data_IF_812866249578
#
_entry.id   IF_812866249578
#
_cell.length_a   1.000
_cell.length_b   1.000
_cell.length_c   1.000
_cell.angle_alpha   90.00
_cell.angle_beta   90.00
_cell.angle_gamma   90.00
#
_symmetry.space_group_name_H-M   'P 1'
#
loop_
_entity.id
_entity.type
_entity.pdbx_description
1 polymer ?
#
# COMPACT_ATOMS: atom_id res chain seq x y z
N UNK A 1 55.60 -30.75 -64.27
CA UNK A 1 54.74 -31.52 -64.58
C UNK A 1 53.52 -31.60 -63.65
N UNK A 2 54.53 -32.37 -61.76
CA UNK A 2 53.67 -32.30 -61.13
C UNK A 2 52.57 -31.53 -60.66
N UNK A 3 52.27 -30.57 -60.87
CA UNK A 3 51.37 -29.59 -60.20
C UNK A 3 50.39 -29.70 -61.09
N UNK A 4 50.19 -30.16 -62.34
CA UNK A 4 49.17 -29.98 -63.14
C UNK A 4 48.10 -31.24 -63.15
N UNK A 5 49.01 -32.48 -63.18
CA UNK A 5 48.18 -34.02 -62.63
C UNK A 5 48.01 -34.11 -61.38
N UNK A 6 47.77 -32.98 -60.37
CA UNK A 6 46.98 -32.82 -58.97
C UNK A 6 46.24 -31.94 -59.36
N UNK A 7 46.27 -31.16 -60.56
CA UNK A 7 44.67 -30.51 -60.59
C UNK A 7 43.82 -31.62 -61.04
N UNK A 8 44.09 -32.15 -62.38
CA UNK A 8 43.05 -32.98 -63.49
C UNK A 8 42.91 -33.94 -62.67
N UNK A 9 43.51 -34.35 -61.51
CA UNK A 9 43.08 -35.25 -60.40
C UNK A 9 41.89 -35.17 -59.33
N UNK A 10 42.06 -33.48 -58.94
CA UNK A 10 40.85 -32.95 -57.85
C UNK A 10 39.80 -32.64 -59.01
N UNK A 11 39.61 -32.82 -60.14
CA UNK A 11 38.59 -31.95 -61.34
C UNK A 11 38.26 -33.18 -61.64
N UNK A 12 38.53 -34.45 -61.85
CA UNK A 12 38.20 -35.74 -62.17
C UNK A 12 37.17 -36.21 -60.23
N UNK A 13 38.02 -36.22 -59.34
CA UNK A 13 37.19 -35.93 -58.35
C UNK A 13 35.85 -35.37 -57.84
N UNK A 14 36.07 -34.19 -58.01
CA UNK A 14 35.12 -32.96 -57.83
C UNK A 14 34.08 -33.43 -58.99
N UNK A 15 34.53 -33.70 -59.99
CA UNK A 15 33.35 -34.16 -61.18
C UNK A 15 32.30 -35.25 -60.86
N UNK A 16 32.79 -36.59 -60.09
CA UNK A 16 32.01 -37.93 -59.68
C UNK A 16 31.22 -37.28 -58.49
N UNK A 17 31.86 -36.38 -57.59
CA UNK A 17 31.46 -36.20 -56.10
C UNK A 17 29.84 -35.07 -57.00
N UNK A 18 29.85 -33.94 -57.91
CA UNK A 18 29.13 -33.66 -58.59
C UNK A 18 27.87 -34.38 -59.51
N UNK A 19 28.57 -35.47 -60.25
CA UNK A 19 27.35 -36.51 -60.70
C UNK A 19 26.65 -37.65 -59.54
N UNK A 20 26.99 -37.77 -58.68
CA UNK A 20 26.57 -38.54 -57.91
C UNK A 20 25.78 -37.98 -56.38
N UNK A 21 25.58 -36.64 -57.20
CA UNK A 21 24.63 -35.99 -55.45
C UNK A 21 25.22 -35.49 -54.39
N UNK A 22 26.88 -36.50 -54.53
CA UNK A 22 27.46 -36.55 -53.30
C UNK A 22 28.16 -34.88 -52.34
N UNK A 23 28.14 -34.24 -53.20
CA UNK A 23 28.64 -32.91 -53.21
C UNK A 23 27.56 -32.04 -52.26
N UNK A 24 26.22 -32.31 -53.45
CA UNK A 24 25.11 -31.32 -52.11
C UNK A 24 24.73 -32.14 -51.59
N UNK A 25 24.54 -33.62 -51.33
CA UNK A 25 24.39 -34.65 -49.41
C UNK A 25 25.32 -33.78 -48.86
N UNK A 26 26.57 -33.99 -49.08
CA UNK A 26 27.33 -33.40 -48.26
C UNK A 26 27.34 -31.79 -47.25
N UNK A 27 27.16 -30.58 -48.89
CA UNK A 27 26.74 -29.62 -48.61
C UNK A 27 25.03 -29.62 -47.26
N UNK A 28 24.35 -30.28 -47.72
CA UNK A 28 22.84 -30.16 -46.88
C UNK A 28 23.26 -30.74 -45.53
N UNK A 29 24.08 -31.94 -45.48
CA UNK A 29 24.27 -31.99 -44.03
C UNK A 29 25.22 -31.22 -43.68
N UNK A 30 26.69 -30.73 -43.73
CA UNK A 30 26.98 -29.58 -43.37
C UNK A 30 25.89 -28.18 -43.09
N UNK A 31 24.42 -27.90 -43.83
CA UNK A 31 23.74 -26.88 -43.32
C UNK A 31 22.79 -27.08 -42.00
N UNK A 32 22.48 -28.93 -41.93
CA UNK A 32 21.62 -29.55 -40.77
C UNK A 32 22.86 -29.67 -39.68
N UNK A 33 24.23 -29.46 -39.88
CA UNK A 33 25.25 -29.55 -38.45
C UNK A 33 24.97 -28.26 -38.24
N UNK A 34 25.30 -27.37 -39.08
CA UNK A 34 25.11 -25.57 -38.55
C UNK A 34 24.03 -25.52 -38.07
N UNK A 35 22.98 -26.03 -38.70
CA UNK A 35 21.37 -25.53 -37.87
C UNK A 35 21.42 -26.41 -36.70
N UNK A 36 21.55 -27.39 -36.89
CA UNK A 36 21.65 -28.50 -35.21
C UNK A 36 22.37 -27.78 -34.23
N UNK A 37 24.15 -27.11 -34.66
CA UNK A 37 24.33 -26.70 -33.49
C UNK A 37 24.31 -25.11 -33.62
N UNK A 38 23.75 -24.44 -34.04
CA UNK A 38 22.97 -23.20 -33.76
C UNK A 38 22.14 -23.61 -32.43
N UNK A 39 20.54 -24.22 -33.38
CA UNK A 39 20.40 -24.78 -32.07
C UNK A 39 20.31 -25.21 -30.78
N UNK A 40 21.52 -26.17 -30.85
CA UNK A 40 22.34 -26.53 -29.26
C UNK A 40 22.64 -25.50 -29.03
N UNK A 41 23.33 -24.05 -29.34
CA UNK A 41 23.79 -23.09 -28.61
C UNK A 41 22.68 -21.90 -28.38
N UNK A 42 21.69 -22.06 -28.66
CA UNK A 42 20.41 -21.31 -28.26
C UNK A 42 19.85 -21.92 -27.24
N UNK A 43 19.30 -23.08 -27.27
CA UNK A 43 19.52 -23.70 -26.12
C UNK A 43 19.82 -23.72 -25.08
N UNK A 44 21.21 -24.02 -25.33
CA UNK A 44 22.69 -23.46 -24.10
C UNK A 44 22.22 -22.40 -23.60
N UNK A 45 22.04 -21.25 -24.18
CA UNK A 45 22.19 -19.78 -23.67
C UNK A 45 21.06 -20.13 -23.15
N UNK A 46 19.77 -20.25 -23.29
CA UNK A 46 18.12 -20.35 -22.60
C UNK A 46 18.69 -20.83 -21.35
N UNK A 47 19.35 -22.19 -21.09
CA UNK A 47 19.11 -22.80 -19.88
C UNK A 47 20.11 -22.16 -19.24
N UNK A 48 20.98 -21.37 -19.68
CA UNK A 48 21.56 -20.44 -18.47
C UNK A 48 21.24 -19.02 -18.14
N UNK A 49 20.23 -18.66 -19.01
CA UNK A 49 19.29 -17.82 -18.77
C UNK A 49 18.20 -18.51 -17.68
N UNK A 50 17.70 -19.40 -17.77
CA UNK A 50 16.83 -20.04 -16.70
C UNK A 50 17.74 -19.94 -15.15
N UNK A 51 18.85 -21.04 -15.35
CA UNK A 51 19.72 -20.64 -14.13
C UNK A 51 19.59 -19.39 -13.37
N UNK A 52 20.38 -18.60 -14.30
CA UNK A 52 20.06 -17.39 -13.56
C UNK A 52 19.01 -16.49 -12.86
N UNK A 53 18.05 -16.81 -13.54
CA UNK A 53 16.44 -16.61 -13.21
C UNK A 53 16.60 -17.22 -11.80
N UNK A 54 16.13 -18.48 -11.37
CA UNK A 54 16.42 -19.46 -11.05
C UNK A 54 17.21 -18.91 -9.54
N UNK A 55 18.06 -18.70 -9.56
CA UNK A 55 19.49 -18.29 -8.72
C UNK A 55 18.62 -16.78 -7.68
N UNK A 56 18.42 -15.80 -9.03
CA UNK A 56 17.96 -14.69 -8.98
C UNK A 56 16.40 -15.00 -8.08
N UNK A 57 15.53 -15.75 -8.19
CA UNK A 57 14.31 -16.10 -7.31
C UNK A 57 15.09 -17.10 -5.99
N UNK A 58 15.56 -17.28 -5.99
CA UNK A 58 16.13 -18.12 -4.91
C UNK A 58 16.62 -17.03 -3.40
N UNK A 59 17.64 -15.89 -4.43
CA UNK A 59 18.07 -14.79 -3.39
C UNK A 59 17.10 -14.01 -3.27
N UNK A 60 16.02 -13.69 -3.97
CA UNK A 60 14.95 -12.67 -3.26
C UNK A 60 14.52 -13.50 -2.85
N UNK A 61 14.02 -14.83 -2.64
CA UNK A 61 12.95 -15.33 -1.40
C UNK A 61 13.80 -15.23 -0.11
N UNK A 62 14.95 -15.71 -0.03
CA UNK A 62 16.00 -15.33 0.94
C UNK A 62 15.92 -14.13 1.95
N UNK A 63 16.19 -13.00 0.87
CA UNK A 63 15.98 -11.43 0.93
C UNK A 63 14.75 -11.44 1.71
N UNK A 64 13.43 -11.70 1.07
CA UNK A 64 12.14 -11.78 1.56
C UNK A 64 12.12 -11.99 3.47
N UNK A 65 12.70 -13.03 3.51
CA UNK A 65 12.53 -13.71 4.67
C UNK A 65 13.49 -13.05 5.75
N UNK A 66 14.48 -12.85 5.31
CA UNK A 66 15.19 -11.64 6.16
C UNK A 66 14.65 -10.45 6.38
N UNK A 67 14.14 -9.81 5.53
CA UNK A 67 13.30 -8.48 5.95
C UNK A 67 11.80 -8.92 7.10
N UNK A 68 11.26 -10.15 6.44
CA UNK A 68 9.77 -10.37 7.53
C UNK A 68 10.70 -10.64 9.05
N UNK A 69 12.06 -10.85 8.92
CA UNK A 69 12.25 -11.12 10.37
C UNK A 69 12.95 -9.98 11.14
N UNK A 70 13.21 -9.34 10.74
CA UNK A 70 13.68 -7.66 10.85
C UNK A 70 12.11 -7.27 10.92
N UNK A 71 11.37 -7.07 10.44
CA UNK A 71 9.63 -6.67 10.82
C UNK A 71 9.18 -7.02 12.17
N UNK A 72 9.50 -8.30 11.98
CA UNK A 72 8.58 -9.24 13.32
C UNK A 72 9.63 -8.09 14.59
N UNK A 73 11.42 -8.48 14.32
CA UNK A 73 11.94 -8.02 15.66
C UNK A 73 11.76 -6.53 16.24
N UNK A 74 11.41 -5.70 14.91
CA UNK A 74 10.81 -4.28 15.23
C UNK A 74 9.47 -4.08 15.60
N UNK A 75 8.37 -4.73 15.33
CA UNK A 75 6.82 -5.21 15.96
C UNK A 75 6.95 -5.39 17.21
N UNK A 76 8.07 -6.53 17.74
CA UNK A 76 8.50 -7.17 19.53
C UNK A 76 9.06 -5.90 20.04
N UNK A 77 9.75 -4.43 19.55
CA UNK A 77 10.63 -3.92 20.05
C UNK A 77 9.58 -2.26 20.36
N UNK A 78 8.63 -2.70 19.33
CA UNK A 78 7.43 -1.54 19.89
C UNK A 78 6.23 -2.04 20.47
N UNK A 79 6.41 -3.04 20.87
CA UNK A 79 4.77 -3.54 21.79
C UNK A 79 3.98 -2.72 22.37
N UNK A 80 4.81 -2.23 22.92
CA UNK A 80 3.99 -0.92 24.02
C UNK A 80 3.20 0.05 23.91
N UNK A 81 4.29 0.36 22.27
CA UNK A 81 3.64 1.87 21.38
C UNK A 81 2.39 0.77 20.68
N UNK A 82 2.25 -0.21 20.06
CA UNK A 82 1.25 -0.89 19.33
C UNK A 82 0.16 -0.84 20.70
N UNK A 83 0.46 -1.58 21.95
CA UNK A 83 -0.31 -1.98 22.38
C UNK A 83 -1.76 -0.85 23.18
N UNK A 84 -0.78 -0.08 23.20
CA UNK A 84 -1.21 1.82 23.47
C UNK A 84 -2.39 2.14 22.63
N UNK A 85 -1.68 2.00 21.21
CA UNK A 85 -2.65 2.34 19.98
C UNK A 85 -3.59 1.89 20.15
N UNK A 86 -4.24 0.55 19.97
CA UNK A 86 -4.33 -0.58 20.39
C UNK A 86 -5.75 -0.05 21.25
N UNK A 87 -5.22 0.01 22.63
CA UNK A 87 -6.14 0.66 23.65
C UNK A 87 -7.09 1.90 23.43
N UNK A 88 -6.31 3.03 22.83
CA UNK A 88 -6.74 4.06 22.51
C UNK A 88 -7.68 4.14 21.74
N UNK A 89 -7.48 3.42 20.50
CA UNK A 89 -8.70 3.41 19.26
C UNK A 89 -9.92 2.22 19.65
N UNK A 90 -9.98 1.05 21.04
CA UNK A 90 -10.67 0.26 21.48
C UNK A 90 -11.18 1.61 22.39
N UNK A 91 -10.59 1.99 23.34
CA UNK A 91 -11.37 3.22 23.77
C UNK A 91 -11.78 4.11 23.39
N UNK A 92 -12.15 4.80 22.08
CA UNK A 92 -12.51 5.70 21.25
C UNK A 92 -13.54 5.23 20.23
N UNK A 93 -13.33 3.64 20.11
CA UNK A 93 -14.53 3.25 19.26
C UNK A 93 -15.58 3.13 20.22
N UNK A 94 -15.31 2.65 21.77
CA UNK A 94 -16.41 2.34 22.39
C UNK A 94 -16.98 3.50 22.79
N UNK A 95 -16.31 4.76 23.07
CA UNK A 95 -17.24 5.98 23.18
C UNK A 95 -18.31 6.03 21.99
N UNK A 96 -17.77 5.80 20.97
CA UNK A 96 -18.58 6.53 19.81
C UNK A 96 -20.28 5.18 19.70
N UNK A 97 -19.95 3.93 19.67
CA UNK A 97 -21.08 2.72 19.81
C UNK A 97 -21.07 1.74 20.78
N UNK A 98 -20.84 2.31 21.72
CA UNK A 98 -21.15 1.46 23.30
C UNK A 98 -20.64 -0.09 22.69
N UNK A 99 -19.48 -0.28 21.74
CA UNK A 99 -18.96 -1.47 21.76
C UNK A 99 -17.32 -1.34 21.16
N UNK A 100 -16.35 -1.77 22.05
CA UNK A 100 -14.93 -1.32 21.43
C UNK A 100 -14.65 -2.22 20.23
N UNK A 101 -14.02 -1.27 18.86
CA UNK A 101 -14.03 -1.60 17.72
C UNK A 101 -12.36 -2.93 18.40
N UNK A 102 -11.64 -3.27 16.91
CA UNK A 102 -10.60 -3.86 17.24
C UNK A 102 -9.63 -3.52 16.17
N UNK A 103 -8.41 -3.16 16.77
CA UNK A 103 -7.49 -2.57 16.11
C UNK A 103 -6.43 -3.98 16.04
N UNK A 104 -6.21 -4.42 15.22
CA UNK A 104 -5.08 -5.38 15.11
C UNK A 104 -4.26 -4.90 13.88
N UNK A 105 -2.55 -4.98 14.38
CA UNK A 105 -1.57 -5.09 13.95
C UNK A 105 -0.79 -6.35 13.75
N UNK A 106 -0.42 -6.35 12.36
CA UNK A 106 -0.16 -7.51 12.18
C UNK A 106 1.10 -7.73 11.10
N UNK A 107 2.46 -8.91 11.25
CA UNK A 107 3.63 -8.60 10.20
C UNK A 107 3.14 -9.32 9.05
N UNK A 108 2.94 -9.32 8.14
CA UNK A 108 2.19 -10.33 7.17
C UNK A 108 3.71 -10.73 5.95
N UNK A 109 3.10 -10.28 5.12
CA UNK A 109 4.27 -11.30 4.06
C UNK A 109 4.89 -10.28 3.05
N UNK A 110 4.19 -8.94 3.16
CA UNK A 110 4.45 -7.64 2.57
C UNK A 110 4.71 -6.70 3.51
N UNK A 111 5.06 -6.91 5.03
CA UNK A 111 5.48 -6.02 5.69
C UNK A 111 3.93 -5.67 6.69
N UNK A 112 3.85 -4.49 7.60
CA UNK A 112 2.63 -4.29 8.85
C UNK A 112 1.07 -4.27 7.81
N UNK A 113 0.19 -5.18 8.67
CA UNK A 113 -1.37 -5.30 8.18
C UNK A 113 -1.64 -4.50 9.20
N UNK A 114 -2.59 -3.59 8.92
CA UNK A 114 -3.31 -3.18 9.68
C UNK A 114 -4.79 -3.14 9.61
N UNK A 115 -5.93 -4.02 10.38
CA UNK A 115 -7.14 -4.16 10.31
C UNK A 115 -7.88 -3.57 11.35
N UNK A 116 -8.83 -2.79 10.45
CA UNK A 116 -9.75 -1.91 12.17
C UNK A 116 -11.13 -2.74 11.26
N UNK A 117 -11.15 -2.92 12.79
CA UNK A 117 -12.93 -3.68 12.90
C UNK A 117 -13.98 -3.15 13.60
N UNK A 118 -15.15 -2.29 13.70
CA UNK A 118 -15.90 -1.89 14.37
C UNK A 118 -16.86 -2.74 14.39
N UNK A 119 -17.82 -2.95 15.28
CA UNK A 119 -19.04 -3.79 14.96
C UNK A 119 -20.12 -3.23 13.94
N UNK A 120 -20.79 -4.26 13.67
CA UNK A 120 -22.03 -3.39 12.01
C UNK A 120 -21.58 -2.81 10.78
N UNK A 121 -19.93 -2.95 10.59
CA UNK A 121 -19.29 -2.90 9.41
C UNK A 121 -20.18 -2.36 7.96
N UNK A 122 -21.12 -2.59 8.22
CA UNK A 122 -21.99 -2.40 6.47
C UNK A 122 -22.36 -0.96 6.16
N UNK A 123 -22.10 -0.18 6.90
CA UNK A 123 -22.54 1.34 6.61
C UNK A 123 -21.35 2.57 6.49
N UNK A 124 -21.55 3.14 5.44
CA UNK A 124 -20.89 4.07 5.04
C UNK A 124 -20.11 5.30 6.11
N UNK A 125 -21.09 5.35 6.93
CA UNK A 125 -20.92 6.37 8.18
C UNK A 125 -20.01 5.72 9.62
N UNK A 126 -20.30 4.11 9.52
CA UNK A 126 -19.56 3.30 10.39
C UNK A 126 -17.91 3.64 10.36
N UNK A 127 -17.39 3.67 8.69
CA UNK A 127 -16.15 3.82 7.96
C UNK A 127 -15.81 4.70 7.97
N UNK A 128 -16.35 6.18 8.04
CA UNK A 128 -15.63 7.45 8.61
C UNK A 128 -15.49 7.52 10.29
N UNK A 129 -16.36 7.07 10.84
CA UNK A 129 -16.14 6.92 12.42
C UNK A 129 -14.95 5.76 12.37
N UNK A 130 -14.62 4.97 11.69
CA UNK A 130 -13.24 3.98 12.09
C UNK A 130 -12.03 5.00 11.74
N UNK A 131 -11.80 5.86 10.69
CA UNK A 131 -11.56 7.05 10.33
C UNK A 131 -11.25 8.03 11.42
N UNK A 132 -12.32 8.38 12.07
CA UNK A 132 -12.05 9.37 13.26
C UNK A 132 -11.42 8.97 14.21
N UNK A 133 -11.81 7.30 14.81
CA UNK A 133 -11.01 7.12 15.95
C UNK A 133 -9.55 6.65 15.50
N UNK A 134 -9.09 6.49 14.34
CA UNK A 134 -7.56 6.24 14.81
C UNK A 134 -7.23 7.25 14.37
N UNK A 135 -7.78 8.04 13.71
CA UNK A 135 -7.40 9.69 13.47
C UNK A 135 -6.98 10.14 15.02
N UNK A 136 -7.81 10.09 16.24
CA UNK A 136 -7.90 10.77 16.96
C UNK A 136 -6.77 10.03 17.98
N UNK A 137 -6.89 8.46 18.23
CA UNK A 137 -5.88 8.13 18.24
C UNK A 137 -4.10 8.13 18.13
N UNK A 138 -4.04 8.23 17.02
CA UNK A 138 -2.63 9.24 16.68
C UNK A 138 -2.46 10.89 17.37
N UNK A 139 -3.48 11.72 17.10
CA UNK A 139 -2.85 13.05 17.53
C UNK A 139 -3.30 12.56 19.29
N UNK A 140 -3.65 11.60 20.02
CA UNK A 140 -3.59 11.10 21.47
C UNK A 140 -2.39 10.96 21.86
N UNK A 141 -1.47 9.85 20.82
CA UNK A 141 -0.31 9.26 21.27
C UNK A 141 1.04 10.51 20.74
N UNK A 142 0.51 11.14 19.77
CA UNK A 142 1.72 12.28 19.40
C UNK A 142 1.17 13.47 20.27
N UNK A 143 0.50 13.74 21.11
CA UNK A 143 0.25 14.87 22.07
C UNK A 143 1.90 14.67 23.23
N UNK A 144 2.05 13.25 23.56
CA UNK A 144 2.52 13.06 24.34
C UNK A 144 4.14 12.79 23.65
N UNK A 145 4.63 13.31 22.64
CA UNK A 145 5.88 13.35 21.70
C UNK A 145 6.18 14.36 21.63
N UNK A 146 7.59 14.60 21.64
CA UNK A 146 8.13 16.09 21.12
C UNK A 146 8.75 15.73 19.93
N UNK A 147 9.00 16.45 19.09
CA UNK A 147 8.25 17.41 18.46
C UNK A 147 6.80 16.95 18.19
N UNK A 148 5.71 17.36 17.94
CA UNK A 148 4.21 17.37 18.11
C UNK A 148 3.22 18.13 16.95
N UNK A 149 2.63 17.84 15.93
CA UNK A 149 1.74 19.17 15.58
C UNK A 149 0.43 19.85 16.41
N UNK A 150 0.68 19.31 17.38
CA UNK A 150 -0.87 19.26 18.38
C UNK A 150 -1.75 19.81 17.82
N UNK A 151 -2.11 18.98 16.10
CA UNK A 151 -3.37 19.30 15.94
C UNK A 151 -3.99 18.68 15.31
N UNK A 152 -5.02 18.12 14.84
CA UNK A 152 -6.08 17.16 14.22
C UNK A 152 -7.06 17.99 13.39
N UNK A 153 -7.28 18.27 12.14
CA UNK A 153 -8.16 18.63 11.26
C UNK A 153 -9.19 18.04 10.45
N UNK A 154 -10.34 17.92 10.49
CA UNK A 154 -10.83 17.04 9.92
C UNK A 154 -12.37 18.15 9.09
N UNK A 155 -12.50 17.80 7.37
CA UNK A 155 -13.04 18.21 6.31
C UNK A 155 -14.36 17.77 6.96
N UNK A 156 -15.44 18.22 6.05
CA UNK A 156 -16.99 18.02 6.40
C UNK A 156 -17.24 16.68 5.76
N UNK A 157 -16.39 15.88 5.10
CA UNK A 157 -16.84 14.98 4.41
C UNK A 157 -16.64 13.33 5.00
N UNK A 158 -15.98 13.77 6.49
CA UNK A 158 -16.21 12.79 7.52
C UNK A 158 -17.19 12.74 8.39
N UNK A 159 -18.27 13.69 8.14
CA UNK A 159 -19.50 13.62 9.04
C UNK A 159 -20.55 13.25 8.00
N UNK A 160 -20.53 13.45 6.60
CA UNK A 160 -21.21 12.81 5.81
C UNK A 160 -21.82 11.90 5.69
N UNK A 161 -23.21 11.54 5.79
CA UNK A 161 -23.88 10.09 6.25
C UNK A 161 -23.94 9.53 7.44
N UNK A 162 -23.25 9.77 8.54
CA UNK A 162 -23.28 9.46 9.42
C UNK A 162 -24.42 9.83 10.34
N UNK A 163 -24.60 8.92 11.25
CA UNK A 163 -26.03 9.16 12.48
C UNK A 163 -25.78 10.44 13.00
N UNK A 164 -26.43 11.62 13.29
CA UNK A 164 -26.10 12.31 14.01
C UNK A 164 -25.88 12.20 15.88
N UNK A 165 -26.29 10.96 16.13
CA UNK A 165 -26.23 11.04 17.64
C UNK A 165 -24.74 10.59 17.38
N UNK A 166 -24.01 9.59 16.48
CA UNK A 166 -22.64 8.91 16.03
C UNK A 166 -21.75 10.66 15.64
N UNK A 167 -21.99 11.70 15.38
CA UNK A 167 -21.17 12.84 15.05
C UNK A 167 -21.69 13.53 16.27
N UNK A 168 -22.29 13.72 16.91
CA UNK A 168 -22.66 14.29 18.56
C UNK A 168 -21.53 13.74 19.39
N UNK A 169 -21.29 12.47 19.59
CA UNK A 169 -20.69 11.55 20.45
C UNK A 169 -19.05 11.98 19.71
N UNK A 170 -18.43 11.89 18.73
CA UNK A 170 -17.00 12.06 18.41
C UNK A 170 -17.41 13.42 18.79
N UNK A 171 -17.66 14.62 18.57
CA UNK A 171 -17.69 16.03 18.84
C UNK A 171 -17.10 16.21 20.48
N UNK A 172 -18.27 15.75 21.04
CA UNK A 172 -17.61 15.92 22.11
C UNK A 172 -16.52 15.12 22.68
N UNK A 173 -15.82 13.90 22.28
CA UNK A 173 -14.79 12.91 22.57
C UNK A 173 -13.70 13.85 22.01
N UNK A 174 -13.98 14.94 20.54
CA UNK A 174 -12.81 15.38 20.26
C UNK A 174 -12.70 16.63 21.73
N UNK A 175 -13.82 17.15 21.85
CA UNK A 175 -13.59 18.27 22.61
C UNK A 175 -13.19 18.02 24.06
N UNK A 176 -13.23 16.61 24.58
CA UNK A 176 -12.40 16.45 25.90
C UNK A 176 -11.09 16.22 25.85
N UNK A 177 -10.68 15.07 24.67
CA UNK A 177 -9.44 14.52 24.89
C UNK A 177 -8.92 15.92 24.24
N UNK A 178 -9.33 16.35 23.20
CA UNK A 178 -8.12 17.43 22.91
C UNK A 178 -7.63 18.31 23.95
N UNK A 179 -8.58 19.43 24.74
CA UNK A 179 -8.56 19.82 26.36
C UNK A 179 -7.66 18.96 27.26
N UNK A 180 -7.80 17.70 27.37
CA UNK A 180 -6.92 16.81 28.43
C UNK A 180 -6.05 16.78 27.79
N UNK A 181 -5.33 16.63 26.60
CA UNK A 181 -4.62 16.02 25.98
C UNK A 181 -3.57 17.60 25.70
N UNK A 182 -3.89 18.34 25.36
CA UNK A 182 -3.45 19.99 25.23
C UNK A 182 -2.83 19.92 23.43
N UNK A 183 -3.85 19.14 22.67
CA UNK A 183 -3.58 19.62 21.12
C UNK A 183 -5.21 20.34 20.69
N UNK A 184 -4.87 20.67 19.50
CA UNK A 184 -6.15 21.85 19.46
C UNK A 184 -6.99 20.87 17.73
N UNK A 185 -8.05 20.39 18.05
CA UNK A 185 -9.16 19.57 16.92
C UNK A 185 -9.99 20.66 16.56
N UNK A 186 -9.78 20.65 14.72
CA UNK A 186 -10.62 21.62 14.03
C UNK A 186 -11.15 20.77 12.96
N UNK A 187 -12.70 20.92 12.79
CA UNK A 187 -13.40 20.18 11.74
C UNK A 187 -14.13 20.91 11.04
N UNK A 188 -14.67 20.99 9.44
CA UNK A 188 -15.20 21.56 8.85
C UNK A 188 -16.74 20.72 9.15
N UNK A 189 -17.84 21.25 9.23
CA UNK A 189 -19.28 20.78 9.41
C UNK A 189 -20.39 21.45 9.08
N UNK A 190 -21.36 20.58 7.83
CA UNK A 190 -21.85 21.42 7.00
C UNK A 190 -23.14 21.85 8.12
N UNK A 191 -24.10 22.78 7.92
CA UNK A 191 -24.70 23.62 9.11
C UNK A 191 -26.45 21.99 9.27
N UNK A 192 -26.92 21.26 8.36
CA UNK A 192 -27.21 21.05 8.30
C UNK A 192 -27.37 19.59 8.69
N UNK A 193 -25.92 18.97 9.24
CA UNK A 193 -25.22 18.08 9.65
C UNK A 193 -25.27 18.24 11.39
N UNK A 194 -25.08 19.62 11.87
CA UNK A 194 -25.06 19.91 14.06
C UNK A 194 -26.18 19.10 14.31
N UNK A 195 -25.57 17.92 15.23
CA UNK A 195 -26.56 17.49 15.70
C UNK A 195 -27.21 17.86 16.60
N UNK A 196 -27.92 19.11 17.32
CA UNK A 196 -28.12 19.83 18.43
C UNK A 196 -28.84 19.43 19.17
N UNK A 197 -30.11 18.26 18.82
CA UNK A 197 -30.46 17.88 19.64
C UNK A 197 -29.55 16.44 20.46
N UNK A 198 -28.34 15.76 19.78
CA UNK A 198 -28.21 14.59 20.51
C UNK A 198 -26.75 14.95 21.57
N UNK A 199 -26.02 16.46 21.23
CA UNK A 199 -25.12 16.43 22.60
C UNK A 199 -25.97 16.36 23.78
N UNK A 200 -24.82 15.72 24.89
CA UNK A 200 -24.59 15.76 26.38
C UNK A 200 -25.72 17.12 27.04
N UNK A 201 -25.95 16.81 28.05
CA UNK A 201 -26.95 18.06 28.86
C UNK A 201 -25.78 18.88 29.26
N UNK A 202 -25.00 19.93 28.82
CA UNK A 202 -24.01 21.10 29.07
C UNK A 202 -22.76 20.97 27.83
N UNK A 203 -22.80 20.10 26.64
CA UNK A 203 -22.20 20.11 25.74
C UNK A 203 -22.46 22.10 25.15
N UNK A 204 -22.26 23.09 25.04
CA UNK A 204 -22.36 24.44 24.27
C UNK A 204 -21.95 24.31 23.23
N UNK A 205 -22.03 23.70 22.00
CA UNK A 205 -21.22 23.39 20.43
C UNK A 205 -21.36 24.76 19.97
N UNK A 206 -22.00 26.09 20.35
CA UNK A 206 -21.96 27.23 19.35
C UNK A 206 -20.76 27.80 19.98
N UNK A 207 -20.28 27.38 21.81
CA UNK A 207 -19.10 28.01 22.16
C UNK A 207 -17.90 27.63 21.10
N UNK A 208 -17.48 26.75 20.56
CA UNK A 208 -16.47 26.17 19.67
C UNK A 208 -16.25 26.57 18.33
N UNK A 209 -17.55 26.97 17.55
CA UNK A 209 -17.85 27.84 16.29
C UNK A 209 -16.82 29.03 16.12
N UNK A 210 -16.37 28.87 15.65
CA UNK A 210 -14.83 29.60 15.03
C UNK A 210 -15.10 30.61 14.10
N UNK A 211 -15.98 30.20 12.85
CA UNK A 211 -16.19 30.87 11.66
C UNK A 211 -17.48 30.09 11.02
N UNK A 212 -18.70 30.69 10.64
CA UNK A 212 -19.72 29.89 9.59
C UNK A 212 -19.19 30.85 8.49
N UNK A 213 -19.49 29.81 7.41
CA UNK A 213 -19.61 30.41 6.41
C UNK A 213 -21.23 30.67 5.87
N UNK A 214 -20.92 30.90 4.77
CA UNK A 214 -22.19 31.27 4.02
C UNK A 214 -22.24 31.94 2.98
N UNK A 215 -22.88 31.38 1.78
CA UNK A 215 -23.01 31.65 0.09
C UNK A 215 -22.85 33.51 0.19
N UNK A 216 -23.24 34.49 1.63
CA UNK A 216 -23.35 36.00 1.18
C UNK A 216 -21.98 36.56 1.21
N UNK A 217 -21.95 37.89 0.70
CA UNK A 217 -21.23 38.49 0.15
C UNK A 217 -19.73 38.32 1.36
N UNK A 218 -20.54 38.50 2.92
CA UNK A 218 -19.59 38.15 3.99
C UNK A 218 -19.36 36.69 4.52
N UNK A 219 -19.63 35.92 4.21
CA UNK A 219 -19.44 34.76 4.21
C UNK A 219 -18.27 33.88 3.85
N UNK A 220 -18.07 34.04 3.04
CA UNK A 220 -16.90 33.52 2.02
C UNK A 220 -15.43 33.16 2.55
N UNK A 221 -14.83 31.94 2.34
CA UNK A 221 -13.78 31.52 2.94
C UNK A 221 -12.42 32.23 2.37
N UNK A 222 -11.98 32.73 3.44
CA UNK A 222 -10.68 33.53 2.70
C UNK A 222 -11.26 35.14 1.72
N UNK A 223 -12.42 35.15 1.92
CA UNK A 223 -13.22 36.26 1.04
C UNK A 223 -13.15 36.17 -0.70
N UNK A 224 -13.32 34.80 -0.95
CA UNK A 224 -13.39 34.64 -2.20
C UNK A 224 -14.63 33.80 -2.52
N UNK A 225 -15.09 34.41 -3.55
CA UNK A 225 -16.70 33.49 -4.03
C UNK A 225 -16.43 32.44 -5.28
N UNK A 226 -16.79 31.03 -4.98
CA UNK A 226 -16.66 30.28 -6.18
C UNK A 226 -18.26 29.90 -6.64
#
# INVERSE_FOLDING_TARGET
MLRYSNTNQRASKLGVLQTHGALEEYTRLQELYLEGRSNLNDINQRIDELKKVEEGKSSLRIEKEVLKQRTRQDYEERHTQAERAIALFNSNSQALYDAPGTLAINVGQSGFQFNVEIERDRSEGIGKMKIFCYDLMFAQLWSQRKPSPNILIHDSTLFDGVDERQVALALELAARESERLGFKYICALNSDMVPSTEFSSGFNFDSFVRLRLTDDEVGNLLGISF
#
